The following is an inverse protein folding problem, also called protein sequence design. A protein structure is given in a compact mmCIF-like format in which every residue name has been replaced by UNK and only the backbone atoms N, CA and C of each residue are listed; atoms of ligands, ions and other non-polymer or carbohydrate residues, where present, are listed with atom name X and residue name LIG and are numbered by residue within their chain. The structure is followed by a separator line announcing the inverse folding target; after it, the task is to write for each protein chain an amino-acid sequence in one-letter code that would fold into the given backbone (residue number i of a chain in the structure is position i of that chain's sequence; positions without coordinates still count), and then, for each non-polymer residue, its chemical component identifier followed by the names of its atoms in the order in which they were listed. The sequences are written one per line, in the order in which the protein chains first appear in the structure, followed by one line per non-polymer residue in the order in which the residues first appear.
data_IF_977043570871
#
_entry.id   IF_977043570871
#
_cell.length_a   1.000
_cell.length_b   1.000
_cell.length_c   1.000
_cell.angle_alpha   90.00
_cell.angle_beta   90.00
_cell.angle_gamma   90.00
#
_symmetry.space_group_name_H-M   'P 1'
#
loop_
_entity.id
_entity.type
_entity.pdbx_description
1 polymer ?
#
# COMPACT_ATOMS: atom_id res chain seq x y z
N UNK A 1 18.21 15.98 -2.44
CA UNK A 1 17.53 14.64 -3.62
C UNK A 1 17.85 13.32 -3.81
N UNK A 2 19.65 13.33 -3.83
CA UNK A 2 19.93 12.27 -3.41
C UNK A 2 20.03 11.65 -3.17
N UNK A 3 19.54 11.63 -0.90
CA UNK A 3 19.53 11.42 0.15
C UNK A 3 18.35 10.53 0.33
N UNK A 4 17.28 11.42 -0.23
CA UNK A 4 15.76 11.13 -0.37
C UNK A 4 15.58 9.65 -1.27
N UNK A 5 16.05 9.83 -2.47
CA UNK A 5 16.20 8.34 -3.38
C UNK A 5 16.44 7.44 -2.76
N UNK A 6 18.22 7.81 -2.19
CA UNK A 6 18.72 6.65 -1.30
C UNK A 6 17.79 5.86 0.01
N UNK A 7 16.98 6.90 0.42
CA UNK A 7 16.24 6.38 1.88
C UNK A 7 14.55 5.27 1.24
N UNK A 8 14.27 6.18 0.05
CA UNK A 8 13.24 5.52 -0.66
C UNK A 8 13.55 4.02 -1.31
N UNK A 9 14.76 4.00 -1.74
CA UNK A 9 15.22 3.01 -2.37
C UNK A 9 15.66 1.36 -0.60
N UNK A 10 16.32 1.82 -0.04
CA UNK A 10 16.51 1.32 1.43
C UNK A 10 15.28 1.04 2.08
N UNK A 11 13.89 2.10 2.20
CA UNK A 11 12.96 1.30 2.48
C UNK A 11 12.44 0.30 1.89
N UNK A 12 11.93 0.52 0.24
CA UNK A 12 11.72 -0.64 -0.67
C UNK A 12 12.31 -2.10 -0.65
N UNK A 13 13.51 -1.51 -0.35
CA UNK A 13 14.53 -2.83 0.48
C UNK A 13 14.35 -3.54 1.80
N UNK A 14 14.09 -2.30 2.44
CA UNK A 14 13.70 -3.32 3.98
C UNK A 14 12.22 -3.94 3.30
N UNK A 15 11.13 -3.38 3.14
CA UNK A 15 9.92 -3.78 2.67
C UNK A 15 10.24 -5.41 1.74
N UNK A 16 10.96 -5.32 0.30
CA UNK A 16 10.90 -6.47 -0.24
C UNK A 16 11.96 -7.29 0.98
N UNK A 17 12.85 -6.94 1.50
CA UNK A 17 13.35 -8.31 2.71
C UNK A 17 12.58 -8.92 3.34
N UNK A 18 11.41 -7.63 3.71
CA UNK A 18 10.60 -8.30 4.88
C UNK A 18 9.77 -8.71 4.43
N UNK A 19 9.15 -8.78 3.61
CA UNK A 19 8.56 -9.31 2.46
C UNK A 19 8.77 -11.03 1.99
N UNK A 20 9.98 -10.88 1.43
CA UNK A 20 11.29 -12.49 1.32
C UNK A 20 10.85 -13.07 2.48
N UNK A 21 11.03 -12.79 4.04
CA UNK A 21 11.01 -13.58 5.33
C UNK A 21 9.51 -14.35 5.87
N UNK A 22 8.86 -13.65 5.18
CA UNK A 22 7.25 -14.38 5.42
C UNK A 22 6.92 -15.78 4.89
N UNK A 23 6.79 -16.25 6.11
CA UNK A 23 6.31 -18.02 5.57
C UNK A 23 4.95 -18.54 4.91
N UNK A 24 4.60 -17.06 5.10
CA UNK A 24 3.20 -17.28 4.28
C UNK A 24 3.29 -16.83 2.52
N UNK A 25 4.08 -16.71 1.91
CA UNK A 25 4.54 -16.92 0.56
C UNK A 25 4.16 -18.38 -0.07
N UNK A 26 4.02 -19.19 0.45
CA UNK A 26 3.29 -20.34 -0.22
C UNK A 26 1.69 -20.34 -0.68
N UNK A 27 0.93 -19.59 0.01
CA UNK A 27 -0.50 -19.79 0.14
C UNK A 27 -1.05 -19.40 -1.44
N UNK A 28 -0.50 -17.69 -1.65
CA UNK A 28 -1.07 -17.05 -2.45
C UNK A 28 -0.25 -15.95 -3.12
N UNK A 29 0.64 -16.31 -4.07
CA UNK A 29 1.47 -15.73 -4.85
C UNK A 29 1.00 -14.44 -5.37
N UNK A 30 -0.03 -14.01 -5.82
CA UNK A 30 -0.70 -13.06 -6.57
C UNK A 30 -1.16 -11.73 -5.99
N UNK A 31 -1.68 -12.32 -4.67
CA UNK A 31 -1.81 -11.17 -3.71
C UNK A 31 -0.47 -10.40 -3.49
N UNK A 32 0.16 -10.93 -2.73
CA UNK A 32 1.24 -10.81 -2.19
C UNK A 32 2.10 -9.65 -3.31
N UNK A 33 2.12 -10.64 -4.40
CA UNK A 33 2.91 -9.52 -5.64
C UNK A 33 1.91 -7.85 -6.35
N UNK A 34 0.55 -8.17 -6.15
CA UNK A 34 -0.04 -6.81 -6.09
C UNK A 34 0.32 -6.02 -5.58
N UNK A 35 0.09 -6.34 -3.90
CA UNK A 35 0.53 -5.41 -2.81
C UNK A 35 1.65 -5.16 -2.73
N UNK A 36 2.93 -5.36 -3.21
CA UNK A 36 4.43 -5.41 -3.25
C UNK A 36 4.36 -4.23 -3.80
N UNK A 37 3.34 -4.33 -5.37
CA UNK A 37 3.27 -3.08 -6.46
C UNK A 37 3.29 -1.89 -5.68
N UNK A 38 1.45 -1.48 -5.41
CA UNK A 38 0.99 -1.07 -4.88
C UNK A 38 1.47 -0.25 -3.83
N UNK A 39 2.34 -1.12 -3.24
CA UNK A 39 3.05 -0.27 -1.74
C UNK A 39 4.15 0.24 -2.69
N UNK A 40 4.80 0.30 -3.57
CA UNK A 40 6.03 0.90 -4.11
C UNK A 40 5.48 2.15 -4.51
N UNK A 41 4.44 2.32 -5.30
CA UNK A 41 3.89 3.29 -6.02
C UNK A 41 3.27 4.12 -4.84
N UNK A 42 2.55 3.42 -3.76
CA UNK A 42 2.07 4.60 -2.74
C UNK A 42 3.48 5.85 -1.95
N UNK A 43 4.60 4.70 -1.95
CA UNK A 43 5.85 5.51 -1.42
C UNK A 43 6.45 6.43 -2.06
N UNK A 44 6.32 5.83 -3.64
CA UNK A 44 6.75 6.81 -4.77
C UNK A 44 5.90 8.37 -4.56
N UNK A 45 4.66 8.29 -4.56
CA UNK A 45 3.93 9.13 -4.87
C UNK A 45 3.60 10.14 -3.61
N UNK A 46 3.81 9.49 -1.82
CA UNK A 46 4.27 10.43 -0.81
C UNK A 46 5.71 11.09 -0.88
N UNK A 47 6.43 10.05 -1.37
CA UNK A 47 7.83 10.93 -1.06
C UNK A 47 7.47 12.20 -2.55
N UNK A 48 7.20 12.13 -3.15
CA UNK A 48 6.81 12.83 -4.92
C UNK A 48 6.20 13.95 -4.24
N UNK A 49 4.69 13.85 -3.69
CA UNK A 49 4.08 15.21 -2.60
C UNK A 49 4.66 16.08 -1.43
N UNK A 50 5.29 15.19 -0.80
CA UNK A 50 6.22 15.90 0.21
C UNK A 50 7.48 16.19 -0.10
N UNK A 51 8.06 15.83 -0.97
CA UNK A 51 9.42 16.79 -1.84
C UNK A 51 9.09 18.26 -2.73
N UNK A 52 7.46 17.75 -3.18
CA UNK A 52 7.25 19.19 -4.38
C UNK A 52 6.95 19.74 -3.80
N UNK A 53 6.56 20.21 -2.40
CA UNK A 53 4.80 20.67 -1.80
C UNK A 53 3.66 20.37 -2.51
N UNK A 54 3.26 19.69 -3.67
CA UNK A 54 2.34 19.64 -4.76
C UNK A 54 1.40 18.39 -4.46
N UNK A 55 0.74 18.59 -3.69
CA UNK A 55 -0.43 17.77 -3.24
C UNK A 55 -1.51 17.38 -4.51
N UNK A 56 -1.27 17.62 -5.35
CA UNK A 56 -2.13 17.55 -6.86
C UNK A 56 -2.44 16.19 -7.08
N UNK A 57 -1.62 15.34 -6.31
CA UNK A 57 -1.64 13.78 -6.95
C UNK A 57 -2.36 13.02 -5.39
N UNK A 58 -2.27 13.60 -4.49
CA UNK A 58 -3.17 13.13 -3.04
C UNK A 58 -4.32 12.16 -3.54
N UNK A 59 -5.40 12.72 -4.32
CA UNK A 59 -6.22 11.92 -4.38
C UNK A 59 -6.01 10.43 -5.07
N UNK A 60 -5.06 10.61 -5.81
CA UNK A 60 -4.28 9.44 -6.87
C UNK A 60 -3.69 8.60 -5.58
N UNK A 61 -2.68 8.75 -4.54
CA UNK A 61 -2.39 8.70 -3.72
C UNK A 61 -2.99 7.68 -2.44
N UNK A 62 -4.25 8.50 -2.42
CA UNK A 62 -5.07 7.64 -1.62
C UNK A 62 -5.88 7.01 -2.22
N UNK A 63 -6.20 6.55 -3.51
CA UNK A 63 -7.00 5.78 -4.31
C UNK A 63 -6.02 4.55 -4.25
N UNK A 64 -4.83 4.62 -4.49
CA UNK A 64 -3.47 3.67 -4.52
C UNK A 64 -3.92 2.99 -2.68
N UNK A 65 -3.72 3.85 -1.93
CA UNK A 65 -3.77 3.45 -0.47
C UNK A 65 -5.27 2.63 -0.08
N UNK A 66 -5.78 3.17 -0.85
CA UNK A 66 -7.49 2.60 -0.26
C UNK A 66 -6.94 0.88 -0.76
N UNK A 67 -6.80 0.62 -2.50
CA UNK A 67 -6.57 -0.31 -2.99
C UNK A 67 -5.62 -1.15 -2.33
N UNK A 68 -4.64 -0.88 -1.63
CA UNK A 68 -3.69 -2.09 -0.31
C UNK A 68 -4.25 -2.08 0.49
N UNK A 69 -5.08 -1.58 1.61
CA UNK A 69 -5.75 -2.13 2.29
C UNK A 69 -6.86 -2.90 2.03
N UNK A 70 -7.50 -2.74 0.99
CA UNK A 70 -8.59 -3.93 0.19
C UNK A 70 -7.65 -4.96 -0.03
N UNK A 71 -6.23 -5.30 -0.59
CA UNK A 71 -5.41 -5.88 -0.65
C UNK A 71 -4.86 -7.29 0.86
N UNK A 72 -5.14 -5.78 1.53
CA UNK A 72 -4.36 -6.81 3.42
C UNK A 72 -5.94 -7.23 3.50
N UNK A 73 -6.77 -6.36 3.51
CA UNK A 73 -7.80 -6.94 4.38
C UNK A 73 -8.75 -8.66 3.41
N UNK A 74 -8.42 -8.37 2.05
CA UNK A 74 -8.69 -9.84 1.76
C UNK A 74 -7.51 -11.09 2.30
N UNK A 75 -6.52 -10.52 1.90
CA UNK A 75 -5.07 -11.41 2.99
C UNK A 75 -5.67 -12.06 4.62
N UNK A 76 -6.21 -10.97 5.42
CA UNK A 76 -6.43 -11.06 6.86
C UNK A 76 -7.47 -11.85 6.69
N UNK A 77 -8.86 -11.98 5.78
CA UNK A 77 -10.04 -13.02 5.92
C UNK A 77 -9.27 -14.01 5.42
N UNK A 78 -8.95 -14.51 4.56
CA UNK A 78 -8.12 -15.29 3.93
C UNK A 78 -7.32 -16.27 4.91
N UNK A 79 -6.71 -15.91 6.31
CA UNK A 79 -6.05 -16.35 7.03
C UNK A 79 -6.66 -16.58 8.39
N UNK A 80 -7.86 -16.60 8.53
CA UNK A 80 -8.94 -16.57 9.64
C UNK A 80 -9.01 -15.49 10.29
N UNK A 81 -8.14 -14.52 10.28
CA UNK A 81 -8.50 -13.30 11.08
C UNK A 81 -9.76 -12.37 10.85
N UNK A 82 -11.03 -12.58 11.30
CA UNK A 82 -12.25 -12.23 11.22
C UNK A 82 -12.35 -10.86 11.06
N UNK A 83 -11.60 -10.27 12.42
CA UNK A 83 -12.02 -8.83 12.47
C UNK A 83 -11.42 -8.02 12.01
N UNK A 84 -9.78 -8.12 12.03
CA UNK A 84 -8.85 -7.34 11.34
C UNK A 84 -8.93 -7.00 9.61
N UNK A 85 -9.57 -8.43 9.07
CA UNK A 85 -9.92 -8.03 7.80
C UNK A 85 -10.94 -7.81 7.16
N UNK A 86 -12.23 -7.38 7.85
CA UNK A 86 -13.85 -6.94 7.55
C UNK A 86 -13.18 -5.31 8.07
N UNK A 87 -12.78 -4.99 8.99
CA UNK A 87 -12.23 -3.97 9.29
C UNK A 87 -11.27 -3.22 8.13
N UNK A 88 -9.76 -3.40 7.58
CA UNK A 88 -9.20 -3.50 6.49
C UNK A 88 -9.88 -3.32 5.29
N UNK A 89 -10.81 -4.01 4.79
CA UNK A 89 -11.68 -3.52 3.76
C UNK A 89 -12.50 -2.52 3.93
N UNK A 90 -13.21 -2.38 5.01
CA UNK A 90 -14.40 -1.04 5.01
C UNK A 90 -13.41 0.35 5.20
N UNK A 91 -12.11 0.24 5.53
CA UNK A 91 -11.66 1.78 5.78
C UNK A 91 -10.98 1.35 4.17
N UNK A 92 -10.46 0.44 3.50
CA UNK A 92 -10.03 0.92 2.30
C UNK A 92 -11.35 0.99 1.10
N UNK A 93 -12.19 1.16 1.45
CA UNK A 93 -13.44 1.11 0.88
C UNK A 93 -13.88 2.60 0.44
N UNK A 94 -13.46 2.64 2.22
CA UNK A 94 -14.16 4.29 2.57
C UNK A 94 -13.05 5.71 2.33
N UNK A 95 -11.67 5.00 2.40
CA UNK A 95 -10.54 6.20 1.59
C UNK A 95 -10.81 5.91 0.27
N UNK A 96 -11.33 4.92 -0.74
CA UNK A 96 -10.88 5.07 -1.82
C UNK A 96 -12.24 5.80 -2.11
N UNK A 97 -13.59 6.49 -1.43
CA UNK A 97 -14.50 6.60 -2.36
C UNK A 97 -14.38 8.37 -1.74
N UNK A 98 -13.76 8.66 -1.06
CA UNK A 98 -13.19 9.51 -0.25
C UNK A 98 -12.35 10.77 -1.53
N UNK A 99 -11.30 9.90 -1.92
CA UNK A 99 -10.40 10.16 -2.76
C UNK A 99 -11.09 10.17 -4.28
N UNK A 100 -12.17 9.64 -4.78
CA UNK A 100 -13.43 10.32 -5.89
C UNK A 100 -13.70 10.75 -5.32
N UNK A 101 -14.25 11.04 -4.42
CA UNK A 101 -15.29 12.58 -3.75
C UNK A 101 -14.33 13.67 -3.83
N UNK A 102 -12.99 13.53 -3.44
CA UNK A 102 -11.73 14.79 -3.49
C UNK A 102 -11.12 14.86 -5.02
N UNK A 103 -11.65 14.18 -5.69
CA UNK A 103 -11.10 14.22 -7.05
C UNK A 103 -11.92 15.47 -8.52
#
# INVERSE_FOLDING_TARGET
MWIFIGFVIVIILLTFRKYRSDPEYKQHPGLKIIRAIISVIVILLAGYGLITENFSFQPLMLFFLGLLLLVIGIGELQKGQKPGGYLCMAIGVFISLESFFLS
#
